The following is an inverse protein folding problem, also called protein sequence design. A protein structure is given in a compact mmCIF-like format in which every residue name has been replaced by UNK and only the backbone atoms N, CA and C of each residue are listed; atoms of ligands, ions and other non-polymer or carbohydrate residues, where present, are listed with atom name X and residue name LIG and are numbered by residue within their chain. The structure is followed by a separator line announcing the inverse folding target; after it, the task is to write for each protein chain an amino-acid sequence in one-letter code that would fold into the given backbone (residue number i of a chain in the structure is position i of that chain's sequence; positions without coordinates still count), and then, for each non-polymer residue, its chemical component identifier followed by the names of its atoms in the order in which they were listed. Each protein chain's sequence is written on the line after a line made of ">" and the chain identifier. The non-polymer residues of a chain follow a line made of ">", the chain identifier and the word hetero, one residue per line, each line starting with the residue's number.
data_IF_657289307469
#
_entry.id   IF_657289307469
#
_cell.length_a   1.000
_cell.length_b   1.000
_cell.length_c   1.000
_cell.angle_alpha   90.00
_cell.angle_beta   90.00
_cell.angle_gamma   90.00
#
_symmetry.space_group_name_H-M   'P 1'
#
loop_
_entity.id
_entity.type
_entity.pdbx_description
1 polymer ?
#
# COMPACT_ATOMS: atom_id res chain seq x y z
N UNK A 1 1.89 11.83 5.16
CA UNK A 1 0.97 10.14 6.12
C UNK A 1 0.11 9.84 5.00
N UNK A 2 -0.44 9.11 4.21
CA UNK A 2 -1.57 8.57 3.79
C UNK A 2 -2.64 8.69 5.20
N UNK A 3 -3.76 9.66 4.92
CA UNK A 3 -4.65 9.75 5.89
C UNK A 3 -5.51 7.93 5.28
N UNK A 4 -6.90 8.09 5.88
CA UNK A 4 -8.01 6.93 5.68
C UNK A 4 -8.28 7.12 4.43
N UNK A 5 -8.12 5.84 3.37
CA UNK A 5 -8.15 6.05 2.00
C UNK A 5 -9.42 4.91 1.45
N UNK A 6 -9.78 4.59 0.67
CA UNK A 6 -10.56 3.96 0.19
C UNK A 6 -9.74 2.84 -0.29
N UNK A 7 -9.37 1.49 0.10
CA UNK A 7 -9.21 0.44 -0.85
C UNK A 7 -9.86 -0.54 -1.36
N UNK A 8 -9.88 -0.49 -2.76
CA UNK A 8 -10.48 -2.00 -3.42
C UNK A 8 -9.64 -2.91 -3.87
N UNK A 9 -10.35 -4.35 -3.19
CA UNK A 9 -9.56 -5.52 -3.35
C UNK A 9 -10.01 -6.70 -4.11
N UNK A 10 -9.95 -7.44 -5.33
CA UNK A 10 -10.61 -7.86 -6.48
C UNK A 10 -9.64 -9.85 -6.00
N UNK A 11 -9.89 -10.69 -5.58
CA UNK A 11 -9.43 -11.32 -5.30
C UNK A 11 -7.88 -11.35 -4.81
N UNK A 12 -7.74 -10.50 -3.62
CA UNK A 12 -6.09 -9.91 -3.20
C UNK A 12 -5.53 -10.91 -2.46
N UNK A 13 -4.26 -11.19 -2.68
CA UNK A 13 -3.27 -11.66 -1.62
C UNK A 13 -3.11 -10.86 -0.36
N UNK A 14 -2.48 -10.88 0.47
CA UNK A 14 -1.93 -10.17 1.07
C UNK A 14 -0.71 -10.67 1.95
N UNK A 15 0.17 -9.96 2.52
CA UNK A 15 1.54 -10.68 2.87
C UNK A 15 1.82 -10.92 4.59
N UNK A 16 2.01 -12.15 4.43
CA UNK A 16 2.60 -12.66 5.73
C UNK A 16 3.20 -12.65 6.43
N UNK A 17 4.70 -12.07 6.26
CA UNK A 17 5.13 -11.00 6.76
C UNK A 17 6.55 -10.61 6.09
N UNK A 18 7.09 -9.61 6.31
CA UNK A 18 8.43 -8.80 6.22
C UNK A 18 9.37 -8.50 6.76
N UNK A 19 10.64 -8.26 6.19
CA UNK A 19 11.97 -8.64 6.46
C UNK A 19 13.01 -7.69 6.33
N UNK A 20 14.19 -7.83 6.76
CA UNK A 20 15.24 -6.73 5.96
C UNK A 20 14.56 -5.30 6.32
N UNK A 21 14.61 -4.42 5.44
CA UNK A 21 14.64 -2.60 5.31
C UNK A 21 12.76 -2.83 4.97
N UNK A 22 12.00 -3.79 4.88
CA UNK A 22 10.53 -3.76 4.59
C UNK A 22 9.81 -2.70 5.65
N UNK A 23 8.92 -1.60 5.35
CA UNK A 23 8.28 -0.92 6.23
C UNK A 23 6.75 -1.33 6.06
N UNK A 24 6.00 -1.43 6.68
CA UNK A 24 4.15 -1.56 6.93
C UNK A 24 3.87 -0.12 6.78
N UNK A 25 3.15 0.07 5.54
CA UNK A 25 2.50 1.41 5.48
C UNK A 25 1.07 1.18 5.48
N UNK A 26 0.22 0.32 5.60
CA UNK A 26 -1.11 -0.12 5.37
C UNK A 26 -1.03 -1.30 6.21
N UNK A 27 -2.30 -1.36 6.89
CA UNK A 27 -2.76 -2.77 7.53
C UNK A 27 -4.23 -2.90 7.71
N UNK A 28 -5.41 -3.67 7.37
CA UNK A 28 -6.53 -3.93 7.07
C UNK A 28 -7.23 -5.21 7.92
N UNK A 29 -7.77 -5.06 8.96
CA UNK A 29 -8.07 -6.67 9.53
C UNK A 29 -7.19 -7.44 9.91
N UNK A 30 -5.99 -6.59 10.08
CA UNK A 30 -4.66 -7.21 10.62
C UNK A 30 -3.83 -7.99 10.26
N UNK A 31 -4.09 -7.41 8.64
CA UNK A 31 -3.79 -8.32 7.55
C UNK A 31 -2.61 -6.83 6.78
N UNK A 32 -1.62 -7.35 6.47
CA UNK A 32 -0.70 -6.05 5.70
C UNK A 32 -1.08 -6.23 4.25
N UNK A 33 -1.51 -4.99 3.85
CA UNK A 33 -1.62 -4.14 2.65
C UNK A 33 -1.02 -3.41 1.68
N UNK A 34 -0.27 -3.05 2.55
CA UNK A 34 0.38 -1.86 1.87
C UNK A 34 1.94 -2.26 2.11
N UNK A 35 3.47 -2.34 1.84
CA UNK A 35 4.81 -2.12 2.07
C UNK A 35 5.78 -1.35 1.19
N UNK A 36 6.88 -1.05 1.65
CA UNK A 36 7.55 0.03 1.16
C UNK A 36 8.89 -0.64 1.34
N UNK A 37 10.08 -0.67 0.16
CA UNK A 37 11.33 -0.87 0.77
C UNK A 37 11.97 -0.05 -0.30
N UNK A 38 12.94 0.86 0.42
CA UNK A 38 13.86 1.78 -0.35
C UNK A 38 12.73 2.58 -1.18
N UNK A 39 12.92 2.48 -2.78
CA UNK A 39 12.17 2.99 -3.61
C UNK A 39 11.09 2.25 -4.26
N UNK A 40 10.52 1.10 -3.68
CA UNK A 40 9.98 -0.06 -4.00
C UNK A 40 8.64 0.16 -2.82
N UNK A 41 7.84 0.27 -3.76
CA UNK A 41 6.12 0.42 -3.38
C UNK A 41 5.24 -1.01 -3.68
N UNK A 42 4.41 -1.73 -2.80
CA UNK A 42 3.30 -3.00 -3.10
C UNK A 42 2.18 -2.61 -2.31
N UNK A 43 1.22 -3.23 -3.03
CA UNK A 43 -0.47 -2.54 -2.31
C UNK A 43 -1.11 -4.03 -2.88
N UNK A 44 -1.85 -4.41 -1.87
CA UNK A 44 -2.78 -6.04 -2.20
C UNK A 44 -3.54 -5.12 -2.75
N UNK A 45 -4.68 -4.20 -2.84
CA UNK A 45 -5.84 -3.28 -3.30
C UNK A 45 -5.22 -2.32 -4.53
N UNK A 46 -6.21 -2.07 -5.56
CA UNK A 46 -6.11 -1.34 -6.45
C UNK A 46 -6.40 -0.15 -6.16
N UNK A 47 -5.44 1.18 -5.74
CA UNK A 47 -5.60 2.20 -5.71
C UNK A 47 -6.66 3.33 -6.93
N UNK A 48 -5.78 2.69 -8.05
CA UNK A 48 -6.39 3.32 -9.53
C UNK A 48 -7.81 3.04 -9.70
N UNK A 49 -8.56 2.13 -8.81
CA UNK A 49 -10.11 2.01 -8.97
C UNK A 49 -10.60 2.84 -7.82
N UNK A 50 -10.05 3.82 -7.81
CA UNK A 50 -10.90 4.79 -6.82
C UNK A 50 -10.26 6.81 -7.32
N UNK A 51 -10.82 7.84 -7.10
CA UNK A 51 -10.71 8.89 -7.45
C UNK A 51 -9.59 9.64 -6.62
N UNK A 52 -9.55 9.13 -5.54
CA UNK A 52 -8.00 9.32 -4.53
C UNK A 52 -6.62 9.25 -5.66
N UNK A 53 -6.14 9.90 -5.49
CA UNK A 53 -4.95 9.63 -6.19
C UNK A 53 -3.63 10.46 -5.41
N UNK A 54 -4.18 10.09 -3.89
CA UNK A 54 -3.23 10.52 -3.00
C UNK A 54 -2.21 9.57 -2.99
N UNK A 55 -2.23 7.75 -3.31
CA UNK A 55 -1.43 7.08 -3.07
C UNK A 55 -0.11 7.52 -4.12
N UNK A 56 -0.77 7.66 -5.51
CA UNK A 56 -0.09 7.72 -6.86
C UNK A 56 0.30 8.97 -6.34
N UNK A 57 -0.01 10.62 -5.64
CA UNK A 57 0.97 11.45 -5.65
C UNK A 57 2.14 10.84 -4.61
N UNK A 58 2.07 9.98 -3.27
CA UNK A 58 2.74 9.54 -2.55
C UNK A 58 3.91 8.71 -3.40
N UNK A 59 3.95 7.94 -4.36
CA UNK A 59 4.38 7.26 -5.26
C UNK A 59 5.75 8.34 -5.71
N UNK A 60 4.68 9.19 -6.58
CA UNK A 60 5.53 10.23 -7.22
C UNK A 60 6.49 10.74 -6.33
N UNK A 61 6.42 11.53 -5.68
CA UNK A 61 7.07 11.84 -4.44
C UNK A 61 7.93 11.04 -3.25
N UNK A 62 7.95 10.14 -3.70
CA UNK A 62 9.16 8.58 -3.06
C UNK A 62 10.70 9.10 -4.07
N UNK A 63 10.67 9.76 -4.83
CA UNK A 63 12.02 9.64 -6.36
C UNK A 63 12.02 11.71 -5.94
#
# INVERSE_FOLDING_TARGET
>A
RLGKTRAIFIRAPYVDRCWGKTEILATFRDKIVMVREGNLIATSFHPELTPDCSLHEYFLNMV
#
